data_IF_972809145634
#
_entry.id   IF_972809145634
#
_cell.length_a   1.000
_cell.length_b   1.000
_cell.length_c   1.000
_cell.angle_alpha   90.00
_cell.angle_beta   90.00
_cell.angle_gamma   90.00
#
_symmetry.space_group_name_H-M   'P 1'
#
loop_
_entity.id
_entity.type
_entity.pdbx_description
1 polymer ?
#
# COMPACT_ATOMS: atom_id res chain seq x y z
N UNK A 1 11.61 -9.24 -11.65
CA UNK A 1 10.45 -10.34 -11.83
C UNK A 1 8.87 -10.32 -11.32
N UNK A 2 8.00 -10.13 -12.42
CA UNK A 2 6.77 -10.26 -11.43
C UNK A 2 6.37 -11.57 -11.18
N UNK A 3 5.40 -11.61 -10.02
CA UNK A 3 4.78 -12.54 -8.95
C UNK A 3 3.59 -12.31 -8.60
N UNK A 4 2.95 -13.83 -9.03
CA UNK A 4 1.56 -13.33 -8.76
C UNK A 4 1.57 -13.84 -7.07
N UNK A 5 0.66 -13.33 -6.33
CA UNK A 5 0.97 -14.10 -4.62
C UNK A 5 -0.70 -14.43 -4.50
N UNK A 6 -0.83 -15.29 -3.80
CA UNK A 6 -2.15 -16.11 -3.28
C UNK A 6 -3.54 -15.68 -3.25
N UNK A 7 -3.48 -14.38 -3.56
CA UNK A 7 -4.72 -13.63 -3.41
C UNK A 7 -4.75 -13.08 -5.00
N UNK A 8 -4.16 -13.65 -5.93
CA UNK A 8 -4.08 -13.41 -7.41
C UNK A 8 -3.18 -11.72 -7.78
N UNK A 9 -2.88 -10.92 -6.65
CA UNK A 9 -2.18 -9.60 -7.05
C UNK A 9 -1.09 -10.43 -7.36
N UNK A 10 -0.73 -8.71 -7.62
CA UNK A 10 0.84 -8.68 -8.72
C UNK A 10 1.87 -8.21 -7.46
N UNK A 11 2.86 -8.52 -7.15
CA UNK A 11 4.23 -8.22 -6.54
C UNK A 11 5.47 -8.69 -7.49
N UNK A 12 6.37 -7.33 -6.87
CA UNK A 12 7.87 -8.39 -7.88
C UNK A 12 9.00 -8.53 -6.69
N UNK A 13 9.83 -9.29 -7.46
CA UNK A 13 11.20 -9.84 -5.82
C UNK A 13 12.17 -8.45 -6.80
N UNK A 14 12.40 -7.77 -5.48
CA UNK A 14 13.84 -7.09 -5.40
C UNK A 14 14.68 -8.19 -5.80
N UNK A 15 15.87 -8.22 -6.91
CA UNK A 15 17.07 -8.99 -6.75
C UNK A 15 18.26 -8.22 -5.82
N UNK A 16 17.98 -6.89 -5.42
CA UNK A 16 18.74 -6.39 -4.69
C UNK A 16 19.15 -6.49 -3.62
N UNK A 17 17.45 -6.61 -2.89
CA UNK A 17 16.95 -7.14 -1.47
C UNK A 17 16.93 -8.57 -0.98
N UNK A 18 16.81 -9.31 -1.97
CA UNK A 18 16.71 -10.45 -2.52
C UNK A 18 15.01 -11.21 -1.40
N UNK A 19 14.02 -10.47 -1.40
CA UNK A 19 12.69 -10.36 -1.16
C UNK A 19 11.73 -9.55 -2.34
N UNK A 20 10.41 -10.44 -2.04
CA UNK A 20 9.23 -9.60 -2.85
C UNK A 20 8.95 -8.26 -1.51
N UNK A 21 8.33 -7.40 -2.68
CA UNK A 21 7.79 -6.20 -2.29
C UNK A 21 6.49 -6.25 -1.47
N UNK A 22 5.52 -6.79 -1.65
CA UNK A 22 4.31 -7.60 -0.40
C UNK A 22 4.33 -9.23 -0.40
N UNK A 23 4.17 -9.63 0.49
CA UNK A 23 3.60 -10.82 0.86
C UNK A 23 3.15 -12.03 -0.05
N UNK A 24 3.79 -12.78 -0.39
CA UNK A 24 3.15 -13.94 -0.95
C UNK A 24 1.81 -14.46 -0.81
N UNK A 25 1.75 -14.39 0.49
CA UNK A 25 0.21 -14.55 1.11
C UNK A 25 -1.05 -14.07 0.29
N UNK A 26 -0.26 -12.61 -0.30
CA UNK A 26 -1.43 -12.30 -0.88
C UNK A 26 -1.22 -10.13 -0.45
N UNK A 27 -1.01 -9.66 -1.56
CA UNK A 27 0.00 -8.04 -1.27
C UNK A 27 -1.94 -7.31 -1.04
N UNK A 28 -2.59 -7.13 -2.15
CA UNK A 28 -3.80 -6.68 -1.91
C UNK A 28 -4.44 -7.14 -0.32
N UNK A 29 -4.30 -8.57 -0.27
CA UNK A 29 -4.99 -8.90 0.98
C UNK A 29 -4.09 -7.61 2.26
N UNK A 30 -2.94 -7.93 2.47
CA UNK A 30 -1.75 -8.01 3.52
C UNK A 30 -1.86 -5.98 2.93
N UNK A 31 -2.39 -5.33 2.27
CA UNK A 31 -2.10 -3.55 1.91
C UNK A 31 -3.34 -3.65 2.89
N UNK A 32 -4.41 -4.11 2.77
CA UNK A 32 -6.30 -3.53 3.01
C UNK A 32 -5.90 -4.62 4.59
N UNK A 33 -5.56 -5.44 5.17
CA UNK A 33 -5.96 -5.69 6.79
C UNK A 33 -4.49 -5.16 7.24
N UNK A 34 -3.35 -5.33 6.60
CA UNK A 34 -2.79 -4.86 7.79
C UNK A 34 -1.78 -3.11 7.53
N UNK A 35 -2.66 -3.08 6.49
CA UNK A 35 -2.31 -1.27 6.30
C UNK A 35 -2.69 -0.36 5.97
N UNK A 36 -3.92 -1.07 6.05
CA UNK A 36 -5.64 0.30 5.79
C UNK A 36 -6.35 0.08 6.99
N UNK A 37 -6.20 -1.01 7.69
CA UNK A 37 -7.55 -1.47 8.21
C UNK A 37 -6.83 -1.68 9.86
N UNK A 38 -5.83 -2.23 10.33
CA UNK A 38 -5.14 -1.97 11.32
C UNK A 38 -4.28 -1.28 11.89
N UNK A 39 -4.24 -0.36 11.06
CA UNK A 39 -3.70 1.20 11.16
C UNK A 39 -4.80 2.23 11.53
N UNK A 40 -5.86 1.44 11.47
CA UNK A 40 -7.13 2.33 12.03
C UNK A 40 -7.05 3.58 11.15
N UNK A 41 -6.79 4.14 9.62
CA UNK A 41 -7.24 4.06 8.27
C UNK A 41 -8.60 4.39 8.28
N UNK A 42 -8.77 2.88 7.87
CA UNK A 42 -10.20 2.89 7.25
C UNK A 42 -10.98 3.76 8.19
N UNK A 43 -11.26 3.34 9.70
CA UNK A 43 -12.05 3.59 10.17
C UNK A 43 -11.87 5.52 10.75
N UNK A 44 -11.21 5.94 10.59
CA UNK A 44 -10.78 7.84 10.39
C UNK A 44 -11.63 8.10 9.29
N UNK A 45 -11.57 7.17 8.07
CA UNK A 45 -12.28 8.01 6.78
C UNK A 45 -13.25 7.64 7.16
N UNK A 46 -13.68 6.54 6.94
CA UNK A 46 -15.35 6.11 7.36
C UNK A 46 -15.36 7.35 8.35
N UNK A 47 -15.42 7.50 9.34
CA UNK A 47 -15.70 8.34 10.31
C UNK A 47 -15.62 9.78 9.17
N UNK A 48 -15.25 10.17 8.45
CA UNK A 48 -14.90 11.39 7.96
C UNK A 48 -14.21 12.20 8.11
N UNK A 49 -12.62 11.89 9.03
CA UNK A 49 -11.99 12.56 9.69
C UNK A 49 -10.94 13.06 8.74
N UNK A 50 -10.36 13.61 8.46
CA UNK A 50 -9.25 14.08 7.66
C UNK A 50 -7.94 13.22 7.98
N UNK A 51 -7.03 12.50 7.83
CA UNK A 51 -6.46 11.64 7.85
C UNK A 51 -4.89 12.16 7.23
N UNK A 52 -3.84 11.86 7.90
CA UNK A 52 -2.35 12.21 7.22
C UNK A 52 -1.71 10.45 7.76
N UNK A 53 -1.28 10.12 6.52
CA UNK A 53 -0.37 9.07 6.48
C UNK A 53 1.07 9.23 5.81
N UNK A 54 1.71 8.16 6.56
CA UNK A 54 3.36 8.18 6.24
C UNK A 54 3.71 6.27 6.02
N UNK A 55 3.86 6.23 4.96
CA UNK A 55 5.04 5.16 4.23
C UNK A 55 6.20 5.51 3.95
N UNK A 56 7.10 4.63 4.80
CA UNK A 56 8.37 4.19 4.49
C UNK A 56 8.69 2.78 3.71
N UNK A 57 8.91 2.87 2.41
CA UNK A 57 9.46 2.78 1.34
C UNK A 57 8.03 2.18 0.30
N UNK A 58 8.03 3.47 -0.53
CA UNK A 58 6.68 3.78 -0.81
C UNK A 58 6.74 2.43 -2.52
N UNK A 59 7.49 2.22 -2.80
CA UNK A 59 7.79 0.17 -3.52
C UNK A 59 6.95 0.89 -4.39
N UNK A 60 6.06 -0.19 -4.77
CA UNK A 60 4.85 -0.47 -5.81
C UNK A 60 3.62 0.56 -6.12
N UNK A 61 3.70 1.37 -4.44
CA UNK A 61 2.13 2.86 -4.22
C UNK A 61 1.25 1.76 -4.29
N UNK A 62 0.91 -0.08 -3.57
CA UNK A 62 -0.19 -0.69 -3.35
C UNK A 62 -0.81 -0.17 -2.22
N UNK A 63 -0.25 0.28 -1.03
CA UNK A 63 -0.72 0.53 -0.16
C UNK A 63 -1.36 2.05 -0.23
N UNK A 64 -0.93 2.85 -1.26
CA UNK A 64 -1.19 4.65 -1.55
C UNK A 64 -2.22 4.45 -2.00
N UNK A 65 -2.33 3.83 -3.67
CA UNK A 65 -3.67 3.19 -4.18
C UNK A 65 -4.56 2.69 -3.45
N UNK A 66 -4.52 1.94 -2.39
CA UNK A 66 -6.27 1.11 -1.78
C UNK A 66 -6.26 2.30 -0.21
N UNK A 67 -5.19 3.48 0.24
CA UNK A 67 -5.67 4.14 0.80
C UNK A 67 -6.66 4.98 0.34
N UNK A 68 -5.80 5.86 -0.83
CA UNK A 68 -6.43 6.92 -1.39
C UNK A 68 -7.71 6.57 -2.22
N UNK A 69 -8.20 5.38 -2.80
CA UNK A 69 -9.36 4.74 -3.13
C UNK A 69 -10.39 4.88 -1.60
N UNK A 70 -9.81 4.40 -0.83
CA UNK A 70 -10.94 4.32 0.47
C UNK A 70 -11.05 5.80 0.97
N UNK A 71 -10.22 7.00 0.77
CA UNK A 71 -10.80 7.84 1.14
C UNK A 71 -10.97 9.20 -0.01
N UNK A 72 -11.16 8.45 -1.32
CA UNK A 72 -11.89 9.49 -2.63
C UNK A 72 -13.33 8.50 -2.16
N UNK A 73 -14.05 7.21 -2.10
CA UNK A 73 -15.06 6.74 -1.98
C UNK A 73 -16.13 6.99 -0.68
N UNK A 74 -15.00 7.63 -0.04
CA UNK A 74 -15.61 7.90 1.35
C UNK A 74 -15.59 9.84 1.11
N UNK A 75 -15.66 10.32 0.25
CA UNK A 75 -14.86 11.97 0.35
C UNK A 75 -14.48 12.39 1.05
N UNK A 76 -13.33 12.05 2.02
CA UNK A 76 -12.61 12.20 3.10
C UNK A 76 -11.36 12.82 2.45
N UNK A 77 -11.30 13.94 2.91
CA UNK A 77 -9.40 14.50 3.27
C UNK A 77 -8.78 13.78 3.41
N UNK A 78 -7.49 12.99 2.70
CA UNK A 78 -6.48 12.36 2.40
C UNK A 78 -4.94 13.31 2.43
N UNK A 79 -4.37 13.30 4.00
CA UNK A 79 -2.65 14.12 3.26
C UNK A 79 -1.82 12.73 3.36
N UNK A 80 -1.06 12.13 1.80
CA UNK A 80 -0.44 11.21 1.67
C UNK A 80 1.34 11.63 1.71
N UNK A 81 2.10 10.90 2.94
CA UNK A 81 3.74 11.14 2.60
C UNK A 81 3.96 9.67 2.26
N UNK A 82 4.73 9.84 1.55
CA UNK A 82 5.80 8.60 1.42
C UNK A 82 7.16 8.83 1.21
N UNK A 83 8.23 8.06 2.10
CA UNK A 83 9.43 8.33 1.59
C UNK A 83 9.69 6.76 0.98
N UNK A 84 10.32 6.73 -0.45
CA UNK A 84 11.66 5.92 -1.04
C UNK A 84 12.98 6.16 -1.12
N UNK A 85 13.79 4.54 -0.40
CA UNK A 85 15.25 4.85 -0.95
C UNK A 85 15.71 4.46 -2.24
N UNK A 86 14.82 3.63 -2.62
CA UNK A 86 15.36 3.31 -3.92
C UNK A 86 14.04 3.02 -4.82
N UNK A 87 14.31 4.14 -5.84
CA UNK A 87 12.90 3.96 -6.92
C UNK A 87 13.20 3.22 -7.45
N UNK A 88 11.90 2.35 -8.06
CA UNK A 88 11.75 1.06 -9.04
C UNK A 88 11.80 2.08 -10.35
N UNK A 89 13.05 1.30 -10.55
CA UNK A 89 13.42 1.73 -12.13
C UNK A 89 12.39 0.82 -13.09
N UNK A 90 11.70 1.97 -14.17
CA UNK A 90 10.79 1.34 -15.58
C UNK A 90 12.03 0.67 -15.99
N UNK A 91 12.29 -0.47 -15.96
CA UNK A 91 13.06 -1.36 -17.36
C UNK A 91 11.97 -1.71 -18.04
#
# INVERSE_FOLDING_TARGET
>A
MRIVTADNSATRFSERYQQTYHSQHGALAESRYVFLEASGVAARLENQTPTSVLEIGFGLGLNFLITADAAESRGTPLNYFAFEHDLINRA
#
